data_IF_701225193226
#
_entry.id   IF_701225193226
#
_cell.length_a   1.000
_cell.length_b   1.000
_cell.length_c   1.000
_cell.angle_alpha   90.00
_cell.angle_beta   90.00
_cell.angle_gamma   90.00
#
_symmetry.space_group_name_H-M   'P 1'
#
loop_
_entity.id
_entity.type
_entity.pdbx_description
1 polymer ?
#
# COMPACT_ATOMS: atom_id res chain seq x y z
N UNK A 1 13.46 -21.85 -9.00
CA UNK A 1 12.45 -21.37 -8.27
C UNK A 1 12.41 -19.86 -8.22
N UNK A 2 10.92 -19.64 -8.16
CA UNK A 2 10.74 -18.26 -7.61
C UNK A 2 10.10 -18.40 -6.40
N UNK A 3 10.90 -16.67 -5.58
CA UNK A 3 10.90 -16.27 -4.50
C UNK A 3 9.39 -16.17 -4.03
N UNK A 4 8.34 -16.38 -2.88
CA UNK A 4 7.16 -15.93 -2.88
C UNK A 4 7.20 -15.23 -2.38
N UNK A 5 6.94 -13.79 -2.09
CA UNK A 5 6.28 -12.83 -1.65
C UNK A 5 4.60 -12.56 -0.93
N UNK A 6 4.38 -12.96 -0.19
CA UNK A 6 2.90 -12.33 0.56
C UNK A 6 2.98 -10.70 0.53
N UNK A 7 2.14 -10.06 -0.06
CA UNK A 7 2.04 -8.44 0.48
C UNK A 7 0.35 -8.48 0.71
N UNK A 8 0.54 -7.30 1.61
CA UNK A 8 -0.86 -6.67 2.11
C UNK A 8 -0.42 -5.41 2.17
N UNK A 9 -1.00 -4.50 1.63
CA UNK A 9 -1.57 -2.78 2.01
C UNK A 9 -2.94 -2.44 2.31
N UNK A 10 -2.72 -1.59 3.73
CA UNK A 10 -3.70 -0.95 4.20
C UNK A 10 -4.13 -0.06 3.51
N UNK A 11 -4.64 0.17 3.00
CA UNK A 11 -5.36 1.45 1.81
C UNK A 11 -5.28 2.91 2.59
N UNK A 12 -5.81 2.73 4.26
CA UNK A 12 -5.81 3.99 4.78
C UNK A 12 -5.00 4.10 5.64
N UNK A 13 -4.12 3.43 5.71
CA UNK A 13 -2.92 3.77 6.47
C UNK A 13 -2.15 5.09 6.24
N UNK A 14 -1.97 5.56 7.16
CA UNK A 14 -1.20 7.16 7.34
C UNK A 14 -1.94 8.03 6.97
N UNK A 15 -3.12 7.98 8.01
CA UNK A 15 -4.33 9.12 7.48
C UNK A 15 -4.25 9.81 8.60
N UNK A 16 -4.25 9.02 9.55
CA UNK A 16 -4.64 9.92 11.26
C UNK A 16 -3.81 10.99 11.88
N UNK A 17 -2.10 9.99 11.66
CA UNK A 17 -1.01 10.80 11.92
C UNK A 17 -0.81 12.78 11.21
N UNK A 18 -1.13 12.46 10.00
CA UNK A 18 -1.00 13.49 8.79
C UNK A 18 -1.88 14.88 8.84
N UNK A 19 -3.17 14.74 10.32
CA UNK A 19 -3.86 15.76 10.10
C UNK A 19 -4.48 15.77 12.01
N UNK A 20 -3.07 15.23 12.50
CA UNK A 20 -2.85 15.68 13.86
C UNK A 20 -4.40 14.70 14.79
N UNK A 21 -5.15 13.62 14.04
CA UNK A 21 -6.14 12.95 14.65
C UNK A 21 -5.38 11.92 15.44
N UNK A 22 -5.64 11.19 16.58
CA UNK A 22 -5.09 10.50 17.59
C UNK A 22 -5.19 9.06 16.57
N UNK A 23 -4.27 8.85 15.59
CA UNK A 23 -4.50 7.42 15.08
C UNK A 23 -5.50 7.83 13.90
N UNK A 24 -5.90 6.55 13.23
CA UNK A 24 -6.49 6.57 12.13
C UNK A 24 -7.82 5.12 12.90
N UNK A 25 -7.59 4.86 14.06
CA UNK A 25 -8.64 3.64 14.59
C UNK A 25 -9.88 4.00 15.32
N UNK A 26 -10.53 5.15 14.93
CA UNK A 26 -11.46 5.58 15.34
C UNK A 26 -12.83 5.47 14.48
N UNK A 27 -14.07 4.99 14.45
CA UNK A 27 -14.71 4.26 13.33
C UNK A 27 -14.94 5.42 12.33
N UNK A 28 -14.91 6.85 12.89
CA UNK A 28 -14.92 7.83 11.53
C UNK A 28 -13.46 8.96 11.33
N UNK A 29 -12.50 7.99 11.89
CA UNK A 29 -11.41 9.13 11.67
C UNK A 29 -10.63 9.11 10.51
N UNK A 30 -10.83 7.64 9.46
CA UNK A 30 -10.27 7.50 8.63
C UNK A 30 -11.15 8.51 6.97
N UNK A 31 -12.46 8.84 7.71
CA UNK A 31 -13.22 9.77 6.79
C UNK A 31 -13.05 10.90 7.05
N UNK A 32 -13.17 11.30 8.17
CA UNK A 32 -12.69 12.53 8.31
C UNK A 32 -11.20 12.82 7.95
N UNK A 33 -10.29 12.52 8.19
CA UNK A 33 -9.09 12.55 7.71
C UNK A 33 -9.40 13.32 6.14
N UNK A 34 -9.75 11.71 5.13
CA UNK A 34 -9.98 12.18 3.82
C UNK A 34 -10.55 13.67 3.43
N UNK A 35 -12.08 13.78 4.22
CA UNK A 35 -12.71 14.81 4.00
C UNK A 35 -11.48 16.42 4.46
N UNK A 36 -10.47 15.83 5.35
CA UNK A 36 -9.69 16.66 5.29
C UNK A 36 -8.48 16.89 4.55
N UNK A 37 -8.45 16.46 3.39
CA UNK A 37 -7.55 16.07 2.41
C UNK A 37 -6.47 15.44 2.95
N UNK A 38 -6.31 14.61 3.46
CA UNK A 38 -5.27 13.56 4.54
C UNK A 38 -4.99 12.51 2.75
N UNK A 39 -4.41 12.50 2.30
CA UNK A 39 -3.38 11.24 1.51
C UNK A 39 -3.07 10.50 2.08
N UNK A 40 -3.65 8.84 1.71
CA UNK A 40 -3.44 7.69 2.41
C UNK A 40 -1.41 8.07 1.93
N UNK A 41 -0.71 6.98 2.30
CA UNK A 41 0.91 6.73 2.12
C UNK A 41 0.94 5.58 2.21
N UNK A 42 0.25 4.83 2.34
CA UNK A 42 0.59 3.18 2.09
C UNK A 42 1.13 2.55 0.78
N UNK A 43 0.18 2.99 -0.27
CA UNK A 43 0.19 2.35 -1.44
C UNK A 43 1.59 2.84 -2.06
N UNK A 44 1.92 4.99 -2.30
CA UNK A 44 3.26 5.39 -2.33
C UNK A 44 4.58 4.27 -1.70
N UNK A 45 4.53 4.32 -0.55
CA UNK A 45 5.43 4.02 0.36
C UNK A 45 6.01 2.04 -0.33
N UNK A 46 4.53 1.25 -0.52
CA UNK A 46 5.13 0.08 -1.20
C UNK A 46 5.49 0.08 -2.40
N UNK A 47 4.95 1.12 -3.34
CA UNK A 47 5.84 1.37 -4.28
C UNK A 47 6.99 1.71 -4.28
N UNK A 48 7.12 2.49 -3.68
CA UNK A 48 8.78 2.45 -3.74
C UNK A 48 9.79 1.36 -3.16
N UNK A 49 9.16 0.84 -2.04
CA UNK A 49 10.01 -0.68 -1.96
C UNK A 49 10.25 -2.04 -2.94
N UNK A 50 8.76 -2.04 -3.96
CA UNK A 50 8.83 -2.57 -4.82
C UNK A 50 9.86 -2.15 -5.93
N UNK A 51 9.53 -1.07 -6.16
CA UNK A 51 11.05 -0.31 -6.84
C UNK A 51 11.94 -1.32 -7.18
N UNK A 52 12.47 -1.35 -5.65
CA UNK A 52 13.90 -1.73 -5.48
C UNK A 52 13.71 -3.10 -5.80
N UNK A 53 12.56 -4.03 -6.14
CA UNK A 53 12.36 -5.14 -6.23
C UNK A 53 12.25 -5.63 -8.21
N UNK A 54 12.44 -4.72 -8.92
CA UNK A 54 12.10 -4.34 -10.35
C UNK A 54 13.32 -5.24 -11.04
N UNK A 55 14.51 -5.35 -10.54
CA UNK A 55 15.52 -5.79 -11.28
C UNK A 55 15.15 -7.28 -11.31
N UNK A 56 14.52 -7.82 -10.09
CA UNK A 56 14.61 -9.59 -9.81
C UNK A 56 12.74 -9.82 -9.88
N UNK A 57 12.21 -9.16 -10.84
CA UNK A 57 10.92 -9.88 -11.28
C UNK A 57 10.41 -10.93 -11.47
N UNK A 58 11.77 -11.43 -12.20
CA UNK A 58 11.20 -12.61 -13.17
C UNK A 58 11.60 -13.83 -11.77
N UNK A 59 12.46 -13.50 -10.90
CA UNK A 59 12.78 -14.48 -10.13
C UNK A 59 11.51 -14.20 -8.64
N UNK A 60 10.52 -13.34 -8.49
CA UNK A 60 9.47 -13.36 -7.63
C UNK A 60 8.38 -12.76 -8.05
N UNK A 61 7.39 -14.06 -6.90
CA UNK A 61 6.13 -13.82 -6.98
C UNK A 61 5.26 -13.36 -6.34
N UNK A 62 4.36 -12.45 -6.72
CA UNK A 62 3.45 -11.68 -5.41
C UNK A 62 2.17 -12.12 -5.44
N UNK A 63 2.13 -12.33 -4.36
CA UNK A 63 0.68 -13.12 -3.74
C UNK A 63 0.15 -12.08 -2.82
N UNK A 64 -1.31 -11.20 -3.33
CA UNK A 64 -1.44 -10.38 -2.78
C UNK A 64 -3.38 -10.39 -2.69
N UNK A 65 -3.83 -9.05 -2.27
CA UNK A 65 -5.01 -9.14 -1.97
C UNK A 65 -5.45 -7.80 -3.30
N UNK A 66 -7.00 -7.83 -3.83
CA UNK A 66 -7.21 -6.80 -5.13
C UNK A 66 -7.13 -5.51 -4.86
N UNK A 67 -7.41 -4.96 -5.62
CA UNK A 67 -7.21 -3.18 -6.06
C UNK A 67 -6.15 -2.87 -5.11
N UNK A 68 -6.15 -1.84 -4.25
CA UNK A 68 -5.80 -1.11 -3.44
C UNK A 68 -4.67 -1.82 -2.33
N UNK A 69 -5.43 -2.93 -2.34
CA UNK A 69 -4.64 -4.10 -0.95
C UNK A 69 -3.46 -4.00 -1.63
N UNK A 70 -2.81 -4.06 -2.75
CA UNK A 70 -1.74 -4.51 -3.74
C UNK A 70 -1.65 -4.79 -4.69
N UNK A 71 -2.48 -5.51 -5.53
CA UNK A 71 -2.85 -5.58 -6.62
C UNK A 71 -2.14 -4.62 -7.59
N UNK A 72 -2.66 -3.25 -7.66
CA UNK A 72 -2.46 -2.03 -8.34
C UNK A 72 -1.03 -1.94 -8.29
N UNK A 73 0.06 -1.83 -7.27
CA UNK A 73 0.85 -1.14 -7.00
C UNK A 73 1.85 -2.42 -7.32
N UNK A 74 1.88 -3.75 -7.56
CA UNK A 74 2.28 -4.68 -8.03
C UNK A 74 2.60 -4.68 -9.64
N UNK A 75 1.08 -4.85 -10.12
CA UNK A 75 0.87 -4.43 -11.28
C UNK A 75 1.72 -3.42 -12.11
N UNK A 76 1.37 -1.75 -12.09
CA UNK A 76 1.87 -1.09 -12.27
C UNK A 76 3.36 -1.06 -12.36
N UNK A 77 4.20 -1.89 -11.17
CA UNK A 77 5.20 -1.83 -11.49
C UNK A 77 6.16 -3.27 -12.13
N UNK A 78 5.20 -3.57 -13.14
CA UNK A 78 5.13 -5.23 -13.85
C UNK A 78 5.14 -6.96 -13.59
N UNK A 79 4.75 -6.55 -11.96
CA UNK A 79 5.18 -7.94 -11.09
C UNK A 79 3.82 -8.35 -11.89
N UNK A 80 4.05 -10.10 -11.67
CA UNK A 80 2.57 -10.94 -12.01
C UNK A 80 1.82 -11.54 -10.53
#
# INVERSE_FOLDING_TARGET
>A
MQFKLGLIINPVAGLGGSVALKGSDGDDTAEQALALGAVPKANLRTRQALELLVPYAEELKIYTVNGDMGEHCAKELGFE
#
